data_IF_775820346774
#
_entry.id   IF_775820346774
#
_cell.length_a   1.000
_cell.length_b   1.000
_cell.length_c   1.000
_cell.angle_alpha   90.00
_cell.angle_beta   90.00
_cell.angle_gamma   90.00
#
_symmetry.space_group_name_H-M   'P 1'
#
loop_
_entity.id
_entity.type
_entity.pdbx_description
1 polymer ?
#
# COMPACT_ATOMS: atom_id res chain seq x y z
N UNK A 1 -9.93 2.27 -4.83
CA UNK A 1 -8.62 1.87 -4.32
C UNK A 1 -8.48 2.05 -2.74
N UNK A 2 -8.14 0.84 -1.89
CA UNK A 2 -7.99 0.47 -1.08
C UNK A 2 -6.57 0.99 -0.28
N UNK A 3 -5.69 1.75 0.06
CA UNK A 3 -4.40 1.94 1.04
C UNK A 3 -4.39 1.29 2.56
N UNK A 4 -3.16 1.49 2.89
CA UNK A 4 -3.26 1.34 4.64
C UNK A 4 -2.36 2.72 4.70
N UNK A 5 -3.16 3.58 5.87
CA UNK A 5 -2.30 4.35 6.68
C UNK A 5 -1.01 4.06 7.41
N UNK A 6 0.15 4.56 7.62
CA UNK A 6 1.26 4.72 8.59
C UNK A 6 1.63 5.86 9.54
N UNK A 7 2.75 5.67 10.45
CA UNK A 7 3.08 6.79 10.84
C UNK A 7 3.84 8.09 9.99
N UNK A 8 3.91 8.61 10.34
CA UNK A 8 4.62 10.12 9.54
C UNK A 8 5.72 9.97 9.23
N UNK A 9 6.23 9.51 9.89
CA UNK A 9 7.95 9.01 10.19
C UNK A 9 8.20 7.73 8.59
N UNK A 10 7.04 6.89 9.25
CA UNK A 10 7.23 5.71 7.61
C UNK A 10 6.90 6.49 6.47
N UNK A 11 5.98 7.20 6.13
CA UNK A 11 5.48 7.82 5.30
C UNK A 11 6.52 8.37 4.47
N UNK A 12 6.73 9.30 5.13
CA UNK A 12 8.10 10.15 5.05
C UNK A 12 9.27 9.61 4.24
N UNK A 13 9.61 8.71 5.26
CA UNK A 13 10.66 7.94 4.71
C UNK A 13 10.56 6.83 3.36
N UNK A 14 9.18 6.36 2.78
CA UNK A 14 8.89 5.66 1.77
C UNK A 14 8.68 6.66 0.53
N UNK A 15 8.20 8.25 0.85
CA UNK A 15 8.06 8.80 -0.24
C UNK A 15 9.52 9.22 -0.66
N UNK A 16 10.31 9.65 0.41
CA UNK A 16 11.85 10.01 -0.14
C UNK A 16 12.48 8.62 -0.96
N UNK A 17 12.07 7.59 -0.48
CA UNK A 17 13.34 6.59 -1.18
C UNK A 17 12.05 6.40 -2.85
N UNK A 18 10.44 6.40 -2.80
CA UNK A 18 10.10 6.52 -4.44
C UNK A 18 10.56 7.67 -4.91
N UNK A 19 10.50 9.13 -4.43
CA UNK A 19 10.54 10.12 -5.18
C UNK A 19 12.82 10.50 -5.23
N UNK A 20 12.49 9.59 -4.97
CA UNK A 20 14.74 9.32 -5.39
C UNK A 20 14.78 8.36 -6.29
N UNK A 21 14.08 6.99 -6.51
CA UNK A 21 14.29 6.05 -7.50
C UNK A 21 13.06 5.89 -8.59
N UNK A 22 11.58 6.44 -8.55
CA UNK A 22 10.88 6.49 -9.10
C UNK A 22 11.23 7.59 -10.63
N UNK A 23 10.33 7.40 -11.69
CA UNK A 23 10.95 8.34 -12.78
C UNK A 23 9.66 9.42 -12.65
N UNK A 24 10.39 10.51 -12.42
CA UNK A 24 9.92 11.42 -11.77
C UNK A 24 8.80 12.37 -12.85
N UNK A 25 8.97 12.07 -14.24
CA UNK A 25 8.02 12.10 -15.41
C UNK A 25 6.48 10.97 -15.02
N UNK A 26 7.18 10.79 -14.24
CA UNK A 26 5.40 9.19 -14.09
C UNK A 26 5.22 8.96 -12.25
N UNK A 27 5.83 10.18 -11.72
CA UNK A 27 5.48 10.01 -10.08
C UNK A 27 4.48 11.02 -9.93
N UNK A 28 3.41 10.26 -9.90
CA UNK A 28 2.16 11.17 -9.97
C UNK A 28 1.07 11.05 -8.62
N UNK A 29 1.90 10.07 -7.56
CA UNK A 29 1.49 9.75 -6.17
C UNK A 29 2.74 9.34 -5.60
N UNK A 30 2.66 9.73 -3.99
CA UNK A 30 3.29 9.06 -2.79
C UNK A 30 3.80 7.78 -3.10
N UNK A 31 4.36 7.31 -2.00
CA UNK A 31 4.58 6.02 -1.94
C UNK A 31 3.46 5.40 -1.03
N UNK A 32 2.76 4.29 -1.23
CA UNK A 32 1.39 3.81 -0.18
C UNK A 32 1.61 2.16 -0.95
N UNK A 33 1.09 1.42 0.41
CA UNK A 33 1.15 0.18 0.75
C UNK A 33 -0.62 0.07 0.19
N UNK A 34 -0.60 -0.85 -1.02
CA UNK A 34 -2.15 -1.46 -1.75
C UNK A 34 -2.89 -2.03 -1.29
N UNK A 35 -3.77 -1.92 -0.39
CA UNK A 35 -4.47 -3.31 0.03
C UNK A 35 -5.66 -3.77 -1.14
N UNK A 36 -6.40 -2.79 -1.79
CA UNK A 36 -6.87 -3.27 -2.86
C UNK A 36 -6.97 -2.67 -4.21
N UNK A 37 -6.35 -2.63 -5.28
CA UNK A 37 -6.34 -2.05 -6.56
C UNK A 37 -7.43 -1.52 -7.34
N UNK A 38 -8.55 -2.03 -7.19
CA UNK A 38 -9.48 -1.77 -7.88
C UNK A 38 -10.77 -2.31 -7.61
N UNK A 39 -11.79 -1.28 -7.04
CA UNK A 39 -13.03 -1.73 -6.10
C UNK A 39 -13.99 -1.42 -7.32
N UNK A 40 -15.12 -1.90 -7.27
CA UNK A 40 -16.02 -0.92 -8.65
C UNK A 40 -16.80 0.19 -7.49
N UNK A 41 -17.15 1.02 -8.84
CA UNK A 41 -17.47 2.76 -7.87
C UNK A 41 -18.92 3.11 -7.93
N UNK A 42 -19.57 2.47 -8.27
CA UNK A 42 -21.10 2.23 -7.46
C UNK A 42 -20.95 1.63 -6.35
N UNK A 43 -20.46 0.87 -5.50
CA UNK A 43 -20.04 0.53 -4.43
C UNK A 43 -19.29 1.43 -3.53
N UNK A 44 -18.62 2.66 -3.87
CA UNK A 44 -17.67 3.37 -2.92
C UNK A 44 -18.50 3.94 -1.64
N UNK A 45 -19.86 3.73 -1.45
CA UNK A 45 -20.52 3.85 0.00
C UNK A 45 -20.09 2.85 0.85
N UNK A 46 -20.21 1.54 0.16
CA UNK A 46 -20.32 0.33 1.10
C UNK A 46 -18.73 0.49 1.31
N UNK A 47 -17.99 0.37 0.58
CA UNK A 47 -16.52 0.71 0.82
C UNK A 47 -16.32 0.98 1.94
N UNK A 48 -16.55 2.69 2.36
CA UNK A 48 -16.08 3.09 3.07
C UNK A 48 -16.41 2.92 4.48
N UNK A 49 -18.19 2.48 4.08
CA UNK A 49 -18.92 2.02 5.79
C UNK A 49 -18.03 0.63 6.20
N UNK A 50 -17.78 -0.12 5.35
CA UNK A 50 -17.17 -1.29 5.90
C UNK A 50 -15.60 -1.01 6.19
N UNK A 51 -14.74 -0.34 5.35
CA UNK A 51 -13.31 -0.05 6.12
C UNK A 51 -14.06 1.04 6.96
N UNK A 52 -14.83 2.05 7.56
CA UNK A 52 -14.73 2.73 8.73
C UNK A 52 -15.34 1.63 10.03
N UNK A 53 -16.42 0.74 9.59
CA UNK A 53 -16.44 -0.13 10.54
C UNK A 53 -15.10 -1.39 10.86
N UNK A 54 -13.77 -1.59 10.01
CA UNK A 54 -12.42 -2.34 10.22
C UNK A 54 -11.91 -1.47 11.42
N UNK A 55 -11.94 0.27 10.78
CA UNK A 55 -11.06 1.07 11.51
C UNK A 55 -11.31 1.07 12.98
N UNK A 56 -12.85 0.85 12.91
CA UNK A 56 -13.36 1.25 14.95
C UNK A 56 -12.77 -0.48 15.44
N UNK A 57 -12.78 -1.40 15.03
CA UNK A 57 -12.46 -2.64 15.43
C UNK A 57 -11.47 -2.98 15.31
N UNK A 58 -10.18 -2.06 15.11
CA UNK A 58 -8.70 -2.18 14.59
C UNK A 58 -7.50 -1.50 16.05
N UNK A 59 -6.97 -2.01 16.56
CA UNK A 59 -6.16 -0.96 17.12
C UNK A 59 -4.92 -0.48 16.40
N UNK A 60 -4.50 0.67 16.35
CA UNK A 60 -2.88 1.04 15.93
C UNK A 60 -1.67 -0.85 15.84
N UNK A 61 -1.52 -1.23 14.66
CA UNK A 61 -0.68 -2.15 15.32
C UNK A 61 0.78 -2.04 14.45
N UNK A 62 1.90 -2.74 14.78
CA UNK A 62 3.16 -2.83 13.92
C UNK A 62 3.26 -3.47 12.37
N UNK A 63 3.59 -3.35 11.71
CA UNK A 63 4.35 -3.46 10.40
C UNK A 63 5.65 -3.11 10.64
N UNK A 64 6.17 -4.20 9.37
CA UNK A 64 7.91 -4.35 10.09
C UNK A 64 7.98 -4.61 8.28
N UNK A 65 9.23 -3.97 7.72
CA UNK A 65 10.24 -3.68 6.50
C UNK A 65 10.59 -4.96 6.47
N UNK A 66 10.50 -5.93 5.96
CA UNK A 66 11.23 -8.04 5.63
C UNK A 66 12.37 -7.12 4.76
N UNK A 67 12.14 -6.40 4.08
CA UNK A 67 14.11 -6.25 2.77
C UNK A 67 13.18 -5.89 1.87
N UNK A 68 14.06 -6.04 0.29
CA UNK A 68 13.36 -5.48 -0.58
C UNK A 68 13.76 -6.76 -1.77
N UNK A 69 12.84 -5.84 -3.22
CA UNK A 69 12.26 -7.63 -3.92
C UNK A 69 12.51 -6.56 -5.03
N UNK A 70 13.00 -7.66 -6.06
CA UNK A 70 12.55 -7.34 -7.22
C UNK A 70 11.35 -7.34 -7.80
N UNK A 71 10.72 -6.73 -9.00
CA UNK A 71 9.75 -6.74 -9.25
C UNK A 71 9.90 -6.80 -11.34
N UNK A 72 10.75 -7.69 -11.74
CA UNK A 72 11.63 -7.64 -12.80
C UNK A 72 11.88 -5.95 -13.53
N UNK A 73 10.97 -4.82 -13.51
CA UNK A 73 11.04 -3.36 -13.70
C UNK A 73 11.02 -3.01 -12.86
N UNK A 74 11.25 -2.67 -11.30
CA UNK A 74 10.80 -2.25 -10.88
C UNK A 74 11.48 -2.75 -9.15
N UNK A 75 11.45 -2.34 -8.15
CA UNK A 75 11.66 -2.38 -6.48
C UNK A 75 10.60 -2.20 -5.46
N UNK A 76 10.39 -3.73 -4.70
CA UNK A 76 9.50 -3.28 -4.10
C UNK A 76 9.58 -3.39 -2.23
N UNK A 77 9.61 -2.54 -1.58
CA UNK A 77 10.11 -3.31 -0.14
C UNK A 77 8.28 -4.24 0.56
N UNK A 78 9.25 -5.35 1.14
CA UNK A 78 8.47 -6.28 1.43
C UNK A 78 7.65 -5.80 2.61
N UNK A 79 6.13 -5.75 2.89
CA UNK A 79 5.84 -5.05 4.55
C UNK A 79 5.34 -6.35 4.97
N UNK A 80 5.63 -6.90 6.67
CA UNK A 80 4.78 -7.62 7.10
C UNK A 80 3.87 -7.40 8.32
N UNK A 81 2.62 -7.88 8.54
CA UNK A 81 2.39 -8.14 9.71
C UNK A 81 1.08 -9.30 10.07
N UNK A 82 1.08 -10.33 10.78
CA UNK A 82 -0.15 -10.74 11.15
C UNK A 82 -1.34 -10.28 11.37
N UNK A 83 -1.58 -8.99 11.87
CA UNK A 83 -2.76 -7.85 12.05
C UNK A 83 -3.20 -7.03 10.74
N UNK A 84 -2.29 -7.23 9.79
CA UNK A 84 -2.34 -6.68 8.53
C UNK A 84 -2.81 -7.84 7.38
N UNK A 85 -2.47 -9.01 7.72
CA UNK A 85 -3.41 -10.11 6.88
C UNK A 85 -4.44 -10.12 7.26
N UNK A 86 -4.84 -10.42 8.63
CA UNK A 86 -6.29 -10.72 9.30
C UNK A 86 -7.14 -9.82 8.73
N UNK A 87 -6.77 -8.33 8.55
CA UNK A 87 -7.64 -7.18 8.05
C UNK A 87 -8.21 -7.31 6.82
N UNK A 88 -6.88 -7.47 6.01
CA UNK A 88 -6.80 -7.62 4.59
C UNK A 88 -7.51 -8.61 4.19
N UNK A 89 -7.79 -9.76 4.74
CA UNK A 89 -8.57 -11.27 4.80
C UNK A 89 -9.71 -10.83 4.98
N UNK A 90 -10.29 -10.17 6.34
CA UNK A 90 -11.42 -9.54 6.57
C UNK A 90 -12.39 -8.72 5.70
N UNK A 91 -11.70 -7.65 5.03
CA UNK A 91 -12.24 -6.98 3.97
C UNK A 91 -12.24 -7.54 2.50
N UNK A 92 -11.41 -8.49 2.29
CA UNK A 92 -11.25 -9.59 1.25
C UNK A 92 -12.83 -10.31 1.22
N UNK A 93 -13.14 -11.02 2.03
CA UNK A 93 -14.60 -11.26 2.81
C UNK A 93 -15.47 -10.80 2.49
N UNK A 94 -16.01 -10.12 2.62
CA UNK A 94 -16.81 -8.74 2.54
C UNK A 94 -16.85 -8.58 0.79
N UNK A 95 -15.74 -8.54 0.46
CA UNK A 95 -15.43 -8.21 -1.08
C UNK A 95 -15.71 -9.04 -1.80
N UNK A 96 -15.86 -10.00 -1.64
CA UNK A 96 -15.36 -11.50 -2.48
C UNK A 96 -15.99 -11.33 -3.89
N UNK A 97 -17.20 -11.16 -4.11
CA UNK A 97 -18.32 -11.16 -5.33
C UNK A 97 -17.57 -10.43 -6.45
N UNK A 98 -17.07 -9.29 -6.03
CA UNK A 98 -16.86 -8.20 -6.57
C UNK A 98 -15.34 -7.61 -6.43
N UNK A 99 -14.22 -8.65 -6.13
CA UNK A 99 -13.15 -8.69 -6.69
C UNK A 99 -12.71 -8.67 -7.91
N UNK A 100 -12.08 -7.78 -8.46
CA UNK A 100 -10.74 -8.33 -9.76
C UNK A 100 -10.36 -9.71 -9.63
N UNK A 101 -9.64 -10.09 -10.53
CA UNK A 101 -8.98 -11.31 -10.48
C UNK A 101 -6.90 -11.17 -9.68
N UNK A 102 -6.93 -9.60 -9.44
CA UNK A 102 -5.29 -9.17 -9.35
C UNK A 102 -5.83 -9.12 -7.29
N UNK A 103 -7.31 -8.21 -6.67
CA UNK A 103 -7.32 -8.36 -5.67
C UNK A 103 -7.81 -9.62 -5.05
N UNK A 104 -8.46 -10.56 -5.91
CA UNK A 104 -8.29 -11.99 -5.22
C UNK A 104 -7.50 -12.72 -5.32
N UNK A 105 -6.21 -12.22 -5.41
CA UNK A 105 -4.89 -13.33 -5.45
C UNK A 105 -4.15 -13.50 -3.76
N UNK A 106 -3.52 -14.16 -3.44
CA UNK A 106 -2.87 -14.09 -2.51
C UNK A 106 -2.16 -12.67 -2.03
N UNK A 107 -2.53 -11.86 -0.28
CA UNK A 107 -2.19 -10.64 -0.75
C UNK A 107 -0.47 -11.01 -0.18
N UNK A 108 -0.04 -10.03 -1.05
CA UNK A 108 1.64 -9.44 -1.31
C UNK A 108 2.01 -8.23 -0.38
N UNK A 109 2.02 -8.06 0.90
CA UNK A 109 2.01 -6.20 0.93
C UNK A 109 3.36 -5.84 1.14
N UNK A 110 3.29 -4.96 0.31
CA UNK A 110 4.16 -4.16 -0.42
C UNK A 110 4.39 -2.66 -0.78
N UNK A 111 5.42 -1.54 -0.76
CA UNK A 111 5.26 -0.09 -0.84
C UNK A 111 6.54 -0.44 -2.14
N UNK A 112 5.64 -0.12 -3.60
CA UNK A 112 6.38 0.32 -4.65
C UNK A 112 7.95 1.56 -4.32
N UNK A 113 8.86 0.95 -4.46
CA UNK A 113 9.89 2.09 -4.76
C UNK A 113 10.12 2.53 -6.10
N UNK A 114 10.03 1.48 -6.91
CA UNK A 114 10.11 2.16 -8.24
C UNK A 114 9.52 0.99 -8.87
N UNK A 115 8.64 1.00 -10.45
CA UNK A 115 8.64 0.41 -11.60
C UNK A 115 8.53 1.31 -12.92
N UNK A 116 8.22 0.25 -14.00
CA UNK A 116 9.07 0.82 -15.31
C UNK A 116 10.09 1.23 -15.72
N UNK A 117 11.04 0.58 -15.54
CA UNK A 117 12.58 1.41 -15.61
C UNK A 117 13.43 0.05 -16.64
N UNK A 118 14.22 0.35 -17.07
CA UNK A 118 14.86 -0.53 -17.53
C UNK A 118 15.75 -1.61 -16.87
N UNK A 119 15.78 -3.26 -16.82
CA UNK A 119 16.37 -4.26 -15.89
C UNK A 119 17.63 -3.82 -14.71
N UNK A 120 18.56 -3.17 -15.88
CA UNK A 120 19.61 -2.68 -15.18
C UNK A 120 19.46 -1.62 -14.22
N UNK A 121 18.75 -0.80 -14.05
CA UNK A 121 18.20 0.72 -13.68
C UNK A 121 17.79 -0.11 -12.16
N UNK A 122 16.82 -1.06 -12.25
CA UNK A 122 15.85 -1.68 -11.36
C UNK A 122 17.21 -2.81 -10.61
N UNK A 123 17.98 -3.22 -11.10
CA UNK A 123 19.03 -4.13 -10.00
C UNK A 123 20.03 -3.16 -9.63
N UNK A 124 20.00 -1.81 -9.81
CA UNK A 124 20.93 -1.02 -9.17
C UNK A 124 20.30 -0.10 -7.83
N UNK A 125 18.92 -0.32 -8.61
CA UNK A 125 18.31 0.01 -7.26
C UNK A 125 17.79 -0.54 -6.29
N UNK A 126 17.45 -1.96 -6.59
CA UNK A 126 17.67 -2.82 -5.59
C UNK A 126 18.86 -2.75 -4.73
N UNK A 127 19.93 -2.83 -5.16
CA UNK A 127 20.91 -3.06 -4.20
C UNK A 127 21.21 -2.14 -4.11
N UNK A 128 21.05 -0.37 -3.88
CA UNK A 128 20.54 0.60 -3.21
C UNK A 128 19.50 0.65 -1.90
N UNK A 129 18.14 0.28 -2.13
CA UNK A 129 17.27 0.12 -0.95
C UNK A 129 17.54 -1.41 -0.40
N UNK A 130 18.06 -2.31 -0.53
CA UNK A 130 19.00 -3.57 0.32
C UNK A 130 19.82 -3.15 1.15
N UNK A 131 20.64 -2.28 1.12
CA UNK A 131 21.60 -1.60 1.97
C UNK A 131 20.48 -0.33 2.74
N UNK A 132 19.68 0.25 1.93
CA UNK A 132 19.04 1.32 3.22
C UNK A 132 17.96 1.22 3.03
N UNK A 133 16.71 0.57 3.23
CA UNK A 133 15.24 0.53 2.87
C UNK A 133 14.83 1.61 3.94
N UNK A 134 14.89 2.37 4.57
CA UNK A 134 14.58 3.10 5.75
C UNK A 134 13.87 2.18 6.75
N UNK A 135 13.00 3.12 7.76
CA UNK A 135 12.90 2.14 9.06
C UNK A 135 12.10 0.82 9.12
N UNK A 136 12.93 0.27 9.67
CA UNK A 136 12.45 -1.35 9.73
C UNK A 136 10.94 -1.55 10.15
N UNK A 137 10.58 -0.76 11.37
CA UNK A 137 9.46 -1.00 11.46
C UNK A 137 8.44 0.45 11.73
N UNK A 138 7.15 0.35 11.43
CA UNK A 138 6.17 1.34 11.18
C UNK A 138 4.63 0.93 11.78
N UNK A 139 3.93 2.02 12.39
CA UNK A 139 2.80 1.76 12.64
C UNK A 139 1.78 1.93 11.73
N UNK A 140 0.95 1.14 11.64
CA UNK A 140 -0.30 1.47 11.11
C UNK A 140 -1.63 1.58 11.57
N UNK A 141 -1.73 2.88 11.09
CA UNK A 141 -2.72 3.90 11.91
C UNK A 141 -4.39 4.04 10.62
N UNK A 142 -4.35 3.41 9.86
CA UNK A 142 -5.82 3.32 9.62
C UNK A 142 -5.55 2.89 8.07
N UNK A 143 -6.64 3.16 6.96
CA UNK A 143 -6.67 2.89 5.89
C UNK A 143 -7.72 4.42 5.35
N UNK A 144 -7.09 4.24 3.57
CA UNK A 144 -7.71 5.63 3.10
C UNK A 144 -8.23 4.70 1.89
N UNK A 145 -9.28 5.12 1.37
CA UNK A 145 -10.37 5.00 -0.09
C UNK A 145 -10.23 6.62 -0.76
N UNK A 146 -10.20 5.56 -2.25
CA UNK A 146 -9.60 6.58 -3.32
C UNK A 146 -10.28 5.96 -4.20
N UNK A 147 -10.58 7.75 -4.93
CA UNK A 147 -10.98 7.18 -6.31
C UNK A 147 -10.03 6.89 -7.51
N UNK A 148 -10.46 6.57 -7.78
CA UNK A 148 -8.62 6.53 -9.20
C UNK A 148 -9.35 7.26 -10.24
N UNK A 149 -8.67 8.52 -10.68
CA UNK A 149 -8.71 9.36 -11.93
C UNK A 149 -8.21 9.21 -13.18
N UNK A 150 -7.71 8.32 -13.42
CA UNK A 150 -6.68 7.97 -14.58
C UNK A 150 -5.29 8.21 -14.30
N UNK A 151 -4.80 8.52 -13.16
CA UNK A 151 -3.40 8.98 -12.77
C UNK A 151 -3.83 9.61 -11.34
N UNK A 152 -4.35 10.94 -11.08
CA UNK A 152 -4.69 11.33 -9.47
C UNK A 152 -5.57 10.71 -8.98
N UNK A 153 -5.37 10.67 -7.54
CA UNK A 153 -6.20 9.83 -7.03
C UNK A 153 -7.13 10.65 -5.97
N UNK A 154 -8.23 10.71 -6.07
CA UNK A 154 -9.07 11.55 -5.27
C UNK A 154 -9.57 11.34 -4.28
N UNK A 155 -9.18 11.85 -2.70
CA UNK A 155 -9.23 11.35 -1.36
C UNK A 155 -10.86 11.45 -1.24
N UNK A 156 -11.24 10.01 -0.88
CA UNK A 156 -13.08 9.89 -0.49
C UNK A 156 -13.00 9.62 1.09
N UNK A 157 -12.02 8.77 1.94
CA UNK A 157 -12.18 8.66 3.27
C UNK A 157 -11.29 8.52 3.88
N UNK A 158 -10.75 8.75 4.91
CA UNK A 158 -9.84 8.61 6.03
C UNK A 158 -10.08 7.87 6.87
N UNK A 159 -10.26 6.38 7.38
CA UNK A 159 -10.29 5.62 8.62
C UNK A 159 -9.35 5.25 9.93
N UNK A 160 -9.32 5.78 10.81
CA UNK A 160 -8.29 5.93 11.25
C UNK A 160 -8.30 4.67 12.57
N UNK A 161 -7.42 4.26 12.60
CA UNK A 161 -7.55 2.75 13.89
C UNK A 161 -8.03 3.44 15.27
N UNK A 162 -8.87 2.48 16.48
CA UNK A 162 -9.52 3.59 17.57
C UNK A 162 -9.86 2.09 18.66
N UNK A 163 -9.69 1.24 17.93
CA UNK A 163 -9.62 -0.23 19.33
C UNK A 163 -8.80 0.36 20.51
#
# INVERSE_FOLDING_TARGET
>A
MVTLAVDERAQAAWNALRRRWFPPERLVVDAHLTLFHALPGERSATVVADCAEIARATTPFAVTVAGARSLGRGVALDVGSPELGRMHAALRARWSAWLTRQDAQPFKPHVTVQNKVGPEVAAETLAAVRADPGPAAATATGVTVWRYLGGPWDLIAVERFTA
#
